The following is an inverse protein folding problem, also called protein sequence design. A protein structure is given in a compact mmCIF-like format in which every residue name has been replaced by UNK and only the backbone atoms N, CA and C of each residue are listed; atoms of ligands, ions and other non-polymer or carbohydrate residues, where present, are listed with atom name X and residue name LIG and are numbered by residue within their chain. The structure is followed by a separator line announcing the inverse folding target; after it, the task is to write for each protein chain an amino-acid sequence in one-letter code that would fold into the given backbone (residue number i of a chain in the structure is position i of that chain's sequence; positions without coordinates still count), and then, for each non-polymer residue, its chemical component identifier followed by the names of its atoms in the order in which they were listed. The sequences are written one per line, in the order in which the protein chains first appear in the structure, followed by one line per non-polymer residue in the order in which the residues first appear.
data_IF_889232685576
#
_entry.id   IF_889232685576
#
_cell.length_a   1.000
_cell.length_b   1.000
_cell.length_c   1.000
_cell.angle_alpha   90.00
_cell.angle_beta   90.00
_cell.angle_gamma   90.00
#
_symmetry.space_group_name_H-M   'P 1'
#
loop_
_entity.id
_entity.type
_entity.pdbx_description
1 polymer ?
#
# COMPACT_ATOMS: atom_id res chain seq x y z
N UNK A 1 12.92 -0.60 -3.30
CA UNK A 1 14.39 -0.01 -3.82
C UNK A 1 14.25 -0.82 -4.95
N UNK A 2 14.48 -2.09 -5.43
CA UNK A 2 14.57 -2.92 -6.52
C UNK A 2 13.37 -2.56 -8.13
N UNK A 3 12.72 -2.26 -7.81
CA UNK A 3 11.43 -1.58 -8.73
C UNK A 3 12.27 -0.20 -9.51
N UNK A 4 12.08 0.79 -8.19
CA UNK A 4 13.00 1.92 -8.57
C UNK A 4 13.93 1.61 -9.27
N UNK A 5 15.51 1.12 -8.74
CA UNK A 5 16.22 1.23 -9.68
C UNK A 5 16.35 0.43 -10.93
N UNK A 6 15.22 -0.67 -11.16
CA UNK A 6 15.53 -1.26 -12.58
C UNK A 6 14.56 -1.95 -12.68
N UNK A 7 13.52 -1.35 -13.46
CA UNK A 7 12.12 -0.81 -13.88
C UNK A 7 12.14 -2.00 -14.85
N UNK A 8 13.32 -2.54 -15.56
CA UNK A 8 12.75 -3.55 -16.52
C UNK A 8 12.64 -4.81 -15.82
N UNK A 9 13.43 -5.20 -15.02
CA UNK A 9 13.61 -6.54 -14.22
C UNK A 9 12.08 -6.21 -13.38
N UNK A 10 11.10 -5.12 -13.14
CA UNK A 10 9.47 -5.13 -12.90
C UNK A 10 8.74 -5.84 -14.38
N UNK A 11 9.34 -5.12 -15.25
CA UNK A 11 8.75 -5.78 -16.70
C UNK A 11 9.03 -7.11 -17.27
N UNK A 12 9.77 -7.39 -16.94
CA UNK A 12 10.09 -9.34 -17.26
C UNK A 12 9.71 -10.49 -16.63
N UNK A 13 9.08 -9.44 -14.71
CA UNK A 13 8.93 -10.35 -13.84
C UNK A 13 7.17 -10.00 -14.50
N UNK A 14 6.40 -9.18 -14.58
CA UNK A 14 5.34 -8.80 -14.70
C UNK A 14 4.92 -9.65 -16.39
N UNK A 15 5.79 -9.71 -17.58
CA UNK A 15 5.83 -10.53 -18.23
C UNK A 15 5.80 -12.03 -18.25
N UNK A 16 6.42 -12.41 -17.27
CA UNK A 16 6.49 -13.70 -17.10
C UNK A 16 5.17 -14.51 -16.27
N UNK A 17 5.10 -13.76 -14.73
CA UNK A 17 4.28 -13.67 -13.85
C UNK A 17 2.76 -12.94 -13.92
N UNK A 18 2.07 -12.30 -14.32
CA UNK A 18 1.62 -11.34 -14.80
C UNK A 18 1.25 -10.99 -13.69
N UNK A 19 -0.28 -10.76 -13.20
CA UNK A 19 -1.06 -10.58 -11.97
C UNK A 19 -0.56 -11.32 -10.56
N UNK A 20 0.42 -12.04 -10.76
CA UNK A 20 0.59 -12.64 -9.53
C UNK A 20 1.99 -11.96 -9.47
N UNK A 21 2.52 -10.72 -10.21
CA UNK A 21 3.55 -9.94 -9.39
C UNK A 21 2.55 -8.95 -8.67
N UNK A 22 3.19 -8.46 -7.66
CA UNK A 22 2.60 -7.46 -6.41
C UNK A 22 3.79 -6.79 -5.85
N UNK A 23 3.51 -5.07 -6.33
CA UNK A 23 4.54 -4.29 -6.12
C UNK A 23 4.40 -3.44 -4.77
N UNK A 24 5.42 -3.56 -4.01
CA UNK A 24 5.45 -2.71 -2.39
C UNK A 24 5.73 -1.33 -2.66
N UNK A 25 4.74 -0.44 -2.37
CA UNK A 25 5.52 0.71 -2.38
C UNK A 25 5.44 1.27 -0.89
N UNK A 26 6.61 1.95 -0.61
CA UNK A 26 6.69 2.39 0.72
C UNK A 26 6.79 4.24 1.02
N UNK A 27 6.22 4.77 1.88
CA UNK A 27 6.54 6.34 1.42
C UNK A 27 6.40 6.58 2.57
N UNK A 28 7.10 7.86 2.39
CA UNK A 28 7.37 8.86 3.64
C UNK A 28 7.12 10.12 2.96
N UNK A 29 5.92 10.89 3.67
CA UNK A 29 5.33 12.47 3.11
C UNK A 29 5.19 12.57 1.82
N UNK A 30 4.68 11.26 1.46
CA UNK A 30 4.08 11.38 -0.26
C UNK A 30 5.44 10.61 -1.56
N UNK A 31 6.70 10.56 -0.63
CA UNK A 31 7.94 10.13 -1.78
C UNK A 31 8.27 8.67 -1.58
N UNK A 32 8.61 8.20 -2.27
CA UNK A 32 8.96 6.90 -2.07
C UNK A 32 10.57 6.72 -1.52
N UNK A 33 9.97 5.83 -0.31
CA UNK A 33 11.26 5.20 0.71
C UNK A 33 12.26 4.40 -0.32
N UNK A 34 13.37 4.03 -0.21
CA UNK A 34 14.24 3.27 -0.70
C UNK A 34 15.05 2.36 0.63
N UNK A 35 15.82 1.77 0.33
CA UNK A 35 16.86 1.20 1.40
C UNK A 35 16.77 0.92 2.63
N UNK A 36 15.79 0.09 2.91
CA UNK A 36 14.92 -0.13 4.34
C UNK A 36 14.98 1.35 4.82
N UNK A 37 14.01 1.97 4.18
CA UNK A 37 13.37 3.24 4.94
C UNK A 37 14.72 4.30 5.23
N UNK A 38 15.73 4.45 4.98
CA UNK A 38 16.98 5.24 5.17
C UNK A 38 17.04 6.12 4.06
N UNK A 39 16.30 6.43 2.85
CA UNK A 39 16.19 7.13 1.73
C UNK A 39 14.93 7.29 1.66
N UNK A 40 14.73 8.46 0.70
CA UNK A 40 13.87 8.75 -0.21
C UNK A 40 14.19 8.91 -1.37
N UNK A 41 13.23 8.53 -2.49
CA UNK A 41 14.03 8.70 -3.72
C UNK A 41 13.40 10.02 -4.62
N UNK A 42 13.73 9.86 -5.84
CA UNK A 42 12.88 10.93 -6.13
C UNK A 42 11.63 11.68 -6.99
N UNK A 43 11.24 9.83 -6.55
CA UNK A 43 9.55 9.73 -6.96
C UNK A 43 8.70 9.98 -6.12
N UNK A 44 7.30 11.03 -6.45
CA UNK A 44 6.12 10.38 -5.64
C UNK A 44 5.60 9.10 -5.67
N UNK A 45 5.08 8.76 -4.54
CA UNK A 45 4.28 7.09 -4.27
C UNK A 45 3.14 7.56 -5.73
N UNK A 46 2.70 8.36 -6.02
CA UNK A 46 1.77 8.52 -6.98
C UNK A 46 2.49 8.07 -8.83
N UNK A 47 3.41 9.15 -8.73
CA UNK A 47 3.89 8.85 -10.15
C UNK A 47 4.82 7.61 -10.47
N UNK A 48 5.47 7.11 -9.22
CA UNK A 48 5.99 5.71 -9.70
C UNK A 48 4.62 4.67 -9.28
N UNK A 49 3.61 4.93 -9.06
CA UNK A 49 2.56 3.84 -9.10
C UNK A 49 2.10 3.78 -10.73
N UNK A 50 1.89 4.85 -11.08
CA UNK A 50 1.41 5.47 -12.21
C UNK A 50 2.44 4.75 -13.33
N UNK A 51 3.83 4.43 -13.68
CA UNK A 51 5.14 4.17 -13.94
C UNK A 51 4.88 2.65 -14.06
N UNK A 52 4.55 2.11 -12.40
CA UNK A 52 4.58 0.31 -12.59
C UNK A 52 3.31 0.12 -12.74
N UNK A 53 2.23 0.58 -12.94
CA UNK A 53 0.99 0.11 -13.84
C UNK A 53 1.10 0.31 -15.52
N UNK A 54 1.68 1.38 -16.04
CA UNK A 54 2.15 1.37 -17.22
C UNK A 54 3.17 0.29 -18.09
N UNK A 55 3.46 -0.38 -16.43
CA UNK A 55 4.61 -1.27 -16.92
C UNK A 55 3.61 -2.89 -16.85
N UNK A 56 2.23 -2.88 -16.54
CA UNK A 56 1.46 -3.72 -16.14
C UNK A 56 1.14 -4.77 -14.82
N UNK A 57 1.86 -3.68 -13.57
CA UNK A 57 1.39 -4.31 -12.46
C UNK A 57 -0.16 -3.94 -12.20
N UNK A 58 -0.62 -4.98 -11.81
CA UNK A 58 -1.85 -5.34 -11.40
C UNK A 58 -2.49 -4.53 -9.74
N UNK A 59 -1.67 -4.99 -8.97
CA UNK A 59 -2.17 -4.69 -7.47
C UNK A 59 -0.74 -3.96 -6.93
N UNK A 60 -0.67 -3.06 -5.87
CA UNK A 60 -0.01 -2.34 -5.33
C UNK A 60 -0.10 -2.55 -3.44
N UNK A 61 0.67 -2.95 -2.91
CA UNK A 61 0.62 -2.47 -1.58
C UNK A 61 1.40 -1.12 -1.35
N UNK A 62 0.89 -0.38 -0.72
CA UNK A 62 0.67 1.21 -0.40
C UNK A 62 0.99 1.43 1.08
N UNK A 63 2.28 1.19 1.62
CA UNK A 63 2.62 1.75 3.18
C UNK A 63 2.93 3.36 3.11
N UNK A 64 2.23 3.88 4.30
CA UNK A 64 2.72 4.72 4.69
C UNK A 64 3.15 4.54 5.99
N UNK A 65 5.01 4.56 5.98
CA UNK A 65 5.71 4.29 6.97
C UNK A 65 5.64 5.52 8.12
N UNK A 66 5.33 6.72 8.35
CA UNK A 66 5.14 7.53 9.37
C UNK A 66 3.99 6.84 10.22
N UNK A 67 2.95 6.26 9.47
CA UNK A 67 1.73 5.64 10.31
C UNK A 67 2.32 3.96 10.84
N UNK A 68 2.88 3.59 9.77
CA UNK A 68 3.48 1.96 9.77
C UNK A 68 3.92 1.53 12.03
N UNK A 69 2.99 0.33 12.19
CA UNK A 69 2.95 0.12 13.75
C UNK A 69 3.15 0.98 14.88
N UNK A 70 2.25 2.27 14.40
CA UNK A 70 2.27 3.37 15.38
C UNK A 70 0.93 2.38 16.12
N UNK A 71 -0.44 2.26 15.49
CA UNK A 71 -2.15 2.40 15.71
C UNK A 71 -2.61 3.09 15.62
N UNK A 72 -1.70 3.99 15.22
CA UNK A 72 -2.71 5.74 15.36
C UNK A 72 -3.68 5.69 14.51
N UNK A 73 -3.95 5.19 13.18
CA UNK A 73 -5.02 5.31 12.23
C UNK A 73 -3.90 5.32 10.63
N UNK A 74 -4.24 4.93 10.07
CA UNK A 74 -3.99 4.77 8.12
C UNK A 74 -3.89 6.01 8.14
N UNK A 75 -2.93 6.34 6.73
CA UNK A 75 -3.12 7.42 6.11
C UNK A 75 -4.64 7.46 5.33
N UNK A 76 -5.52 7.68 5.58
CA UNK A 76 -6.72 7.80 4.50
C UNK A 76 -6.63 8.98 3.59
N UNK A 77 -6.29 9.50 3.48
CA UNK A 77 -6.25 10.90 2.25
C UNK A 77 -4.97 10.06 1.58
N UNK A 78 -4.14 9.83 1.65
CA UNK A 78 -3.24 9.36 0.88
C UNK A 78 -3.26 7.77 0.53
N UNK A 79 -4.23 7.17 1.05
CA UNK A 79 -4.77 5.87 0.31
C UNK A 79 -5.83 6.07 -0.66
N UNK A 80 -6.65 7.14 -0.62
CA UNK A 80 -7.87 7.62 -1.20
C UNK A 80 -7.18 8.55 -2.81
N UNK A 81 -6.34 9.04 -2.16
CA UNK A 81 -5.66 9.77 -3.49
C UNK A 81 -4.93 8.68 -4.48
N UNK A 82 -4.07 7.53 -3.47
CA UNK A 82 -3.61 6.66 -4.48
C UNK A 82 -4.87 5.59 -5.04
N UNK A 83 -5.71 5.04 -4.64
CA UNK A 83 -6.76 4.51 -5.11
C UNK A 83 -7.35 5.21 -6.76
N UNK A 84 -7.54 6.70 -6.60
CA UNK A 84 -8.07 7.30 -7.41
C UNK A 84 -7.14 7.54 -8.75
N UNK A 85 -5.97 7.78 -8.56
CA UNK A 85 -5.11 8.05 -9.06
C UNK A 85 -4.05 7.09 -9.78
N UNK A 86 -4.47 6.10 -10.20
CA UNK A 86 -4.05 4.44 -10.71
C UNK A 86 -5.26 3.57 -10.72
N UNK A 87 -5.05 3.07 -11.80
CA UNK A 87 -6.34 1.87 -12.32
C UNK A 87 -5.43 0.77 -12.03
N UNK A 88 -5.59 0.23 -10.68
CA UNK A 88 -4.39 -0.68 -10.14
C UNK A 88 -5.33 -1.02 -8.65
N UNK A 89 -5.21 -2.49 -8.18
CA UNK A 89 -5.80 -2.71 -6.82
C UNK A 89 -4.85 -2.52 -6.10
N UNK A 90 -5.26 -1.18 -4.84
CA UNK A 90 -4.35 -0.96 -4.17
C UNK A 90 -4.56 -1.70 -2.58
N UNK A 91 -3.63 -2.08 -2.27
CA UNK A 91 -3.60 -2.76 -0.39
C UNK A 91 -3.25 -1.43 0.22
N UNK A 92 -3.96 -1.43 1.27
CA UNK A 92 -3.69 -0.16 2.35
C UNK A 92 -2.81 -0.99 3.41
N UNK A 93 -1.89 0.22 3.59
CA UNK A 93 -0.64 -1.06 4.73
C UNK A 93 -0.19 0.14 5.72
N UNK A 94 0.14 -0.04 6.60
CA UNK A 94 0.09 1.23 8.01
C UNK A 94 -0.62 1.57 9.04
N UNK A 95 -0.19 1.50 10.19
CA UNK A 95 -1.04 2.60 11.21
C UNK A 95 -2.48 1.92 11.84
N UNK A 96 -2.68 0.65 11.13
CA UNK A 96 -4.57 0.53 11.16
C UNK A 96 -4.27 0.24 12.84
N UNK A 97 -5.50 0.52 13.61
CA UNK A 97 -5.05 0.02 15.45
C UNK A 97 -6.48 -0.28 15.93
N UNK A 98 -7.73 0.20 14.94
CA UNK A 98 -8.91 -0.41 15.83
C UNK A 98 -9.94 -0.77 14.37
N UNK A 99 -11.12 -1.10 14.77
CA UNK A 99 -11.85 -1.37 13.53
C UNK A 99 -12.55 -0.23 13.13
N UNK A 100 -13.01 1.07 13.80
CA UNK A 100 -12.80 2.17 13.40
C UNK A 100 -11.82 2.27 12.08
N UNK A 101 -10.82 2.47 12.03
CA UNK A 101 -9.74 2.59 11.08
C UNK A 101 -9.69 1.78 9.82
N UNK A 102 -10.30 0.31 10.31
CA UNK A 102 -10.58 -0.28 8.53
C UNK A 102 -11.80 0.19 7.79
N UNK A 103 -12.70 0.41 8.94
CA UNK A 103 -14.02 1.13 8.40
C UNK A 103 -13.95 2.28 7.24
N UNK A 104 -13.15 3.08 8.05
CA UNK A 104 -12.79 4.06 7.29
C UNK A 104 -11.93 4.23 5.84
N UNK A 105 -11.03 3.55 5.83
CA UNK A 105 -10.72 2.56 4.43
C UNK A 105 -11.97 2.29 3.39
N UNK A 106 -13.04 1.70 4.07
CA UNK A 106 -14.06 1.01 2.96
C UNK A 106 -14.26 2.54 1.93
N UNK A 107 -14.39 3.24 2.09
CA UNK A 107 -14.98 4.27 1.17
C UNK A 107 -14.17 5.15 0.49
N UNK A 108 -12.47 4.34 0.47
CA UNK A 108 -11.51 5.20 0.04
C UNK A 108 -11.51 4.53 -1.24
N UNK A 109 -11.74 3.58 -1.91
CA UNK A 109 -11.75 2.61 -3.09
C UNK A 109 -10.45 1.53 -3.39
N UNK A 110 -9.62 1.69 -1.92
CA UNK A 110 -8.84 0.40 -1.47
C UNK A 110 -9.08 -1.15 -1.73
N UNK A 111 -8.37 -1.98 -2.76
CA UNK A 111 -9.44 -3.20 -2.50
C UNK A 111 -8.65 -3.92 -1.59
N UNK A 112 -7.94 -3.81 -0.27
CA UNK A 112 -7.66 -4.67 0.80
C UNK A 112 -7.01 -3.38 1.50
N UNK A 113 -6.90 -4.25 2.97
CA UNK A 113 -5.65 -3.67 3.92
C UNK A 113 -5.14 -4.62 4.76
N UNK A 114 -4.11 -4.40 5.28
CA UNK A 114 -3.30 -5.12 6.07
C UNK A 114 -3.43 -4.70 7.15
N UNK A 115 -3.55 -5.64 8.43
CA UNK A 115 -3.76 -5.39 9.98
C UNK A 115 -2.51 -6.08 10.15
N UNK A 116 -1.33 -5.48 11.03
CA UNK A 116 -0.62 -6.17 11.32
C UNK A 116 -0.35 -6.46 12.89
N UNK A 117 0.35 -4.90 13.71
CA UNK A 117 0.10 -5.38 15.22
C UNK A 117 -0.83 -5.43 15.95
N UNK A 118 -1.92 -4.90 15.46
CA UNK A 118 -3.23 -4.43 16.00
C UNK A 118 -3.97 -5.95 16.03
N UNK A 119 -3.47 -6.84 15.27
CA UNK A 119 -4.42 -8.48 15.34
C UNK A 119 -3.33 -9.07 16.67
N UNK A 120 -2.08 -8.69 16.20
CA UNK A 120 -1.38 -9.74 17.65
C UNK A 120 -1.01 -9.09 18.94
N UNK A 121 -1.97 -8.04 18.93
CA UNK A 121 -1.99 -7.23 19.98
C UNK A 121 -3.55 -7.02 20.93
N UNK A 122 -4.62 -7.96 20.28
CA UNK A 122 -6.16 -7.87 20.28
C UNK A 122 -6.73 -6.94 20.16
N UNK A 123 -6.32 -5.83 19.59
CA UNK A 123 -6.85 -4.73 19.16
C UNK A 123 -8.00 -4.45 18.23
N UNK A 124 -7.77 -5.56 17.19
CA UNK A 124 -8.75 -5.95 16.10
C UNK A 124 -9.06 -7.67 16.75
N UNK A 125 -10.52 -7.37 16.25
CA UNK A 125 -10.81 -8.98 16.32
C UNK A 125 -11.02 -9.10 14.87
N UNK A 126 -10.18 -10.23 13.96
CA UNK A 126 -10.53 -10.88 12.77
C UNK A 126 -11.63 -11.28 11.99
N UNK A 127 -12.41 -11.41 13.11
CA UNK A 127 -13.95 -12.01 11.83
C UNK A 127 -14.70 -11.12 12.19
N UNK A 128 -14.76 -9.98 13.29
CA UNK A 128 -15.38 -8.33 13.16
C UNK A 128 -15.02 -7.50 11.95
N UNK A 129 -13.54 -7.58 11.83
CA UNK A 129 -12.88 -6.60 10.58
C UNK A 129 -13.65 -7.38 8.99
N UNK A 130 -13.38 -8.61 9.41
CA UNK A 130 -14.06 -9.50 7.96
C UNK A 130 -15.35 -8.49 7.40
N UNK A 131 -16.01 -9.28 8.83
CA UNK A 131 -18.11 -8.61 8.76
C UNK A 131 -18.01 -6.81 8.24
N UNK A 132 -16.60 -6.11 8.84
CA UNK A 132 -17.23 -4.90 8.49
C UNK A 132 -16.95 -4.46 7.04
N UNK A 133 -16.29 -5.37 6.12
CA UNK A 133 -15.66 -4.72 4.78
C UNK A 133 -16.59 -5.34 4.18
N UNK A 134 -17.55 -6.77 4.31
CA UNK A 134 -18.46 -7.33 3.36
C UNK A 134 -19.43 -6.64 3.22
#
# INVERSE_FOLDING_TARGET
TKAVSDSEFVKRAVDKYGKKIVIGIDAKDGMVAIEGWEKTSDFTAVEFAKKMVNIGVQTIVYTDIATDGTLAGPNVNAMAEMASAVNADIIASGGVGSLDHIKSLVTTGVEGVIVGKALYTDKVDLTEAIKAVK
#
